data_IF_428443530289
#
_entry.id   IF_428443530289
#
_cell.length_a   1.000
_cell.length_b   1.000
_cell.length_c   1.000
_cell.angle_alpha   90.00
_cell.angle_beta   90.00
_cell.angle_gamma   90.00
#
_symmetry.space_group_name_H-M   'P 1'
#
loop_
_entity.id
_entity.type
_entity.pdbx_description
1 polymer ?
#
# COMPACT_ATOMS: atom_id res chain seq x y z
N UNK A 1 -12.62 30.29 -4.04
CA UNK A 1 -11.38 30.98 -3.85
C UNK A 1 -10.84 30.24 -2.07
N UNK A 2 -9.91 29.21 -1.93
CA UNK A 2 -9.64 28.79 -1.06
C UNK A 2 -9.16 30.05 0.20
N UNK A 3 -9.56 30.08 0.76
CA UNK A 3 -8.85 31.35 1.42
C UNK A 3 -7.56 31.15 2.49
N UNK A 4 -6.63 31.65 2.25
CA UNK A 4 -5.55 32.67 2.89
C UNK A 4 -4.20 31.16 3.60
N UNK A 5 -4.71 30.38 3.69
CA UNK A 5 -3.85 29.16 4.71
C UNK A 5 -3.37 28.34 3.71
N UNK A 6 -1.95 28.63 3.06
CA UNK A 6 -1.74 27.57 2.19
C UNK A 6 -1.29 26.08 3.01
N UNK A 7 -1.26 26.42 4.23
CA UNK A 7 -0.50 25.35 5.03
C UNK A 7 -1.76 24.37 5.48
N UNK A 8 -2.85 24.95 5.73
CA UNK A 8 -4.05 23.74 6.18
C UNK A 8 -4.62 23.54 4.97
N UNK A 9 -4.65 24.32 3.21
CA UNK A 9 -4.80 23.22 2.81
C UNK A 9 -4.00 22.41 2.20
N UNK A 10 -2.79 22.48 2.33
CA UNK A 10 -1.60 21.10 2.07
C UNK A 10 -2.17 20.11 3.19
N UNK A 11 -2.41 20.53 4.70
CA UNK A 11 -3.06 19.77 5.57
C UNK A 11 -3.47 18.46 5.23
N UNK A 12 -4.97 18.98 4.79
CA UNK A 12 -5.92 18.72 4.11
C UNK A 12 -5.71 17.81 3.14
N UNK A 13 -4.89 18.30 1.73
CA UNK A 13 -5.18 17.43 1.17
C UNK A 13 -4.06 16.23 1.38
N UNK A 14 -2.52 16.86 2.15
CA UNK A 14 -1.65 15.29 2.31
C UNK A 14 -2.64 14.61 3.09
N UNK A 15 -3.62 14.90 4.52
CA UNK A 15 -4.39 13.95 5.48
C UNK A 15 -5.16 12.78 4.62
N UNK A 16 -5.81 13.44 3.47
CA UNK A 16 -6.55 12.65 2.30
C UNK A 16 -6.24 11.57 1.25
N UNK A 17 -4.64 12.02 1.08
CA UNK A 17 -3.66 11.12 0.15
C UNK A 17 -3.19 9.59 1.26
N UNK A 18 -2.98 10.25 2.62
CA UNK A 18 -2.23 9.06 3.27
C UNK A 18 -2.90 8.28 4.05
N UNK A 19 -4.81 8.65 3.97
CA UNK A 19 -5.94 7.93 4.04
C UNK A 19 -6.19 6.99 3.44
N UNK A 20 -6.18 7.33 2.10
CA UNK A 20 -5.76 6.68 1.10
C UNK A 20 -5.23 5.55 0.27
N UNK A 21 -3.82 6.33 0.90
CA UNK A 21 -2.66 5.51 0.84
C UNK A 21 -2.54 4.04 1.88
N UNK A 22 -2.89 4.64 3.06
CA UNK A 22 -3.17 3.62 4.40
C UNK A 22 -4.03 2.33 3.72
N UNK A 23 -5.36 2.77 3.76
CA UNK A 23 -6.07 1.79 3.03
C UNK A 23 -5.66 0.68 1.70
N UNK A 24 -5.19 1.18 1.09
CA UNK A 24 -4.12 0.57 -0.06
C UNK A 24 -3.40 -0.49 0.80
N UNK A 25 -2.28 0.22 1.23
CA UNK A 25 -1.46 -0.82 1.89
C UNK A 25 -1.97 -2.09 3.16
N UNK A 26 -3.74 -1.83 3.29
CA UNK A 26 -3.93 -2.75 3.99
C UNK A 26 -4.69 -3.58 3.49
N UNK A 27 -5.26 -3.33 2.10
CA UNK A 27 -5.48 -5.00 1.20
C UNK A 27 -4.27 -4.96 0.78
N UNK A 28 -2.82 -4.89 0.57
CA UNK A 28 -2.31 -5.36 0.14
C UNK A 28 -1.46 -6.41 0.88
N UNK A 29 -1.30 -5.94 2.09
CA UNK A 29 -0.62 -6.57 3.25
C UNK A 29 -1.45 -8.09 3.03
N UNK A 30 -3.11 -7.57 3.17
CA UNK A 30 -3.74 -8.77 3.54
C UNK A 30 -3.72 -10.01 2.11
N UNK A 31 -3.04 -9.79 0.86
CA UNK A 31 -3.13 -10.30 -0.29
C UNK A 31 -2.15 -10.98 -0.14
N UNK A 32 -1.01 -10.67 -0.02
CA UNK A 32 0.34 -10.80 0.88
C UNK A 32 0.43 -12.35 1.48
N UNK A 33 -0.35 -11.71 2.42
CA UNK A 33 -0.44 -12.93 3.73
C UNK A 33 -1.16 -14.12 3.29
N UNK A 34 -2.85 -13.43 2.59
CA UNK A 34 -3.32 -14.82 1.93
C UNK A 34 -2.37 -15.17 0.68
N UNK A 35 -1.99 -15.25 0.14
CA UNK A 35 -1.39 -15.47 -1.13
C UNK A 35 0.29 -16.70 -0.73
N UNK A 36 1.16 -15.78 0.52
CA UNK A 36 1.79 -16.94 1.07
C UNK A 36 1.08 -17.75 2.29
N UNK A 37 0.14 -18.03 2.50
CA UNK A 37 -0.75 -18.84 3.38
C UNK A 37 -1.58 -20.45 2.46
N UNK A 38 -2.01 -19.33 1.46
CA UNK A 38 -2.57 -20.80 0.73
C UNK A 38 -1.83 -21.38 -0.95
N UNK A 39 -0.20 -20.73 -0.71
CA UNK A 39 0.30 -21.27 -2.13
C UNK A 39 1.71 -21.24 -0.89
N UNK A 40 3.27 -21.78 -1.78
CA UNK A 40 4.40 -21.53 -1.13
C UNK A 40 5.07 -20.05 -0.91
N UNK A 41 5.53 -20.39 0.52
CA UNK A 41 5.83 -18.64 0.31
C UNK A 41 7.17 -18.47 0.19
N UNK A 42 7.58 -18.78 -0.72
CA UNK A 42 8.40 -18.42 -2.02
C UNK A 42 8.01 -17.84 -3.43
N UNK A 43 8.36 -16.39 -3.40
CA UNK A 43 7.38 -15.40 -4.23
C UNK A 43 7.52 -16.18 -5.93
N UNK A 44 9.21 -16.75 -5.90
CA UNK A 44 9.52 -17.44 -7.15
C UNK A 44 8.79 -18.71 -7.51
N UNK A 45 8.33 -19.14 -7.01
CA UNK A 45 7.36 -20.47 -6.51
C UNK A 45 5.94 -20.07 -6.64
N UNK A 46 5.43 -18.80 -6.52
CA UNK A 46 4.05 -18.42 -6.19
C UNK A 46 4.12 -17.53 -6.92
N UNK A 47 3.65 -17.58 -8.36
CA UNK A 47 3.16 -16.23 -9.07
C UNK A 47 1.96 -15.21 -8.02
N UNK A 48 1.06 -15.59 -7.93
CA UNK A 48 0.44 -14.93 -6.92
C UNK A 48 0.98 -13.72 -5.76
N UNK A 49 1.84 -14.91 -5.13
CA UNK A 49 2.87 -13.75 -3.94
C UNK A 49 3.43 -12.74 -4.95
N UNK A 50 4.19 -12.85 -6.02
CA UNK A 50 5.02 -12.41 -6.79
C UNK A 50 4.45 -11.05 -6.81
N UNK A 51 3.02 -11.29 -7.98
CA UNK A 51 2.31 -10.06 -7.92
C UNK A 51 2.26 -9.26 -7.02
N UNK A 52 1.54 -9.72 -6.12
CA UNK A 52 1.29 -9.06 -4.91
C UNK A 52 2.60 -8.25 -4.19
N UNK A 53 3.84 -8.41 -4.10
CA UNK A 53 4.81 -8.07 -3.82
C UNK A 53 5.24 -7.22 -4.89
N UNK A 54 4.90 -7.62 -5.93
CA UNK A 54 4.86 -5.90 -7.04
C UNK A 54 4.03 -5.09 -7.18
N UNK A 55 2.81 -5.26 -6.85
CA UNK A 55 1.84 -4.53 -6.18
C UNK A 55 1.93 -3.27 -5.26
N UNK A 56 2.98 -3.97 -3.78
CA UNK A 56 3.21 -3.29 -3.35
C UNK A 56 4.87 -2.71 -3.02
N UNK A 57 5.21 -2.84 -3.87
CA UNK A 57 6.54 -2.25 -4.46
C UNK A 57 5.74 -0.90 -4.88
N UNK A 58 5.31 -1.39 -6.13
CA UNK A 58 4.51 -0.14 -7.13
C UNK A 58 3.58 0.92 -6.37
N UNK A 59 3.29 0.96 -5.27
CA UNK A 59 2.78 1.84 -4.29
C UNK A 59 4.06 2.63 -3.01
N UNK A 60 4.96 2.52 -3.43
CA UNK A 60 5.94 2.40 -2.68
C UNK A 60 5.57 2.10 -1.06
N UNK A 61 5.37 0.72 -0.53
CA UNK A 61 5.21 0.24 0.77
C UNK A 61 6.00 -0.24 1.13
N UNK A 62 6.57 0.22 2.28
CA UNK A 62 7.94 -0.35 2.93
C UNK A 62 8.29 -1.74 2.90
N UNK A 63 9.44 -1.73 2.90
CA UNK A 63 9.89 -3.37 3.14
C UNK A 63 9.80 -4.36 4.00
N UNK A 64 9.96 -3.55 5.16
CA UNK A 64 9.18 -4.19 6.36
C UNK A 64 7.71 -4.74 6.51
N UNK A 65 6.86 -4.08 5.53
CA UNK A 65 5.62 -4.25 5.73
C UNK A 65 5.33 -5.61 4.59
N UNK A 66 6.01 -5.70 3.62
CA UNK A 66 5.72 -6.41 2.84
C UNK A 66 6.81 -8.24 3.10
#
# INVERSE_FOLDING_TARGET
MAGHSQFKNIMHRKGRQDAVRSKMFSKLAREITVAAKTGTPDPAMNPRLRLAVQNAKAVSMPKDNI
#
